data_IF_297403592744
#
_entry.id   IF_297403592744
#
_cell.length_a   1.000
_cell.length_b   1.000
_cell.length_c   1.000
_cell.angle_alpha   90.00
_cell.angle_beta   90.00
_cell.angle_gamma   90.00
#
_symmetry.space_group_name_H-M   'P 1'
#
loop_
_entity.id
_entity.type
_entity.pdbx_description
1 polymer ?
#
# COMPACT_ATOMS: atom_id res chain seq x y z
N UNK A 1 -58.21 21.25 3.36
CA UNK A 1 -57.25 20.24 3.59
C UNK A 1 -56.04 21.45 3.25
N UNK A 2 -55.29 21.26 4.18
CA UNK A 2 -53.80 22.65 4.33
C UNK A 2 -52.62 22.38 4.01
N UNK A 3 -52.45 23.14 2.99
CA UNK A 3 -51.09 22.60 2.14
C UNK A 3 -50.01 22.62 2.84
N UNK A 4 -48.94 20.85 2.94
CA UNK A 4 -47.86 21.06 3.46
C UNK A 4 -46.93 21.79 2.65
N UNK A 5 -45.92 22.69 3.41
CA UNK A 5 -44.79 23.17 2.63
C UNK A 5 -43.55 22.17 2.85
N UNK A 6 -43.11 21.95 1.25
CA UNK A 6 -41.40 21.53 1.21
C UNK A 6 -40.63 21.57 1.49
N UNK A 7 -39.92 21.83 2.50
CA UNK A 7 -38.59 22.24 2.91
C UNK A 7 -37.44 21.21 1.88
N UNK A 8 -36.98 21.91 0.94
CA UNK A 8 -36.05 21.57 0.48
C UNK A 8 -34.38 21.85 1.43
N UNK A 9 -34.33 20.56 1.75
CA UNK A 9 -33.01 21.08 3.12
C UNK A 9 -31.67 21.20 2.12
N UNK A 10 -31.04 22.74 2.08
CA UNK A 10 -29.98 23.08 1.31
C UNK A 10 -28.85 22.40 1.94
N UNK A 11 -28.74 20.99 1.86
CA UNK A 11 -27.27 20.08 2.29
C UNK A 11 -26.23 20.61 1.24
N UNK A 12 -25.41 22.05 1.61
CA UNK A 12 -24.25 22.14 1.20
C UNK A 12 -23.31 20.89 1.09
N UNK A 13 -22.64 20.95 0.38
CA UNK A 13 -20.98 19.66 0.19
C UNK A 13 -20.50 20.19 1.65
N UNK A 14 -19.71 19.80 2.26
CA UNK A 14 -18.83 20.81 3.02
C UNK A 14 -17.56 20.78 2.42
N UNK A 15 -16.55 22.30 2.23
CA UNK A 15 -15.81 22.53 1.24
C UNK A 15 -14.86 22.24 1.31
N UNK A 16 -14.78 21.13 2.45
CA UNK A 16 -14.17 20.23 2.89
C UNK A 16 -13.59 18.86 2.21
N UNK A 17 -14.84 18.02 1.62
CA UNK A 17 -14.98 17.05 1.29
C UNK A 17 -14.73 17.52 -0.91
N UNK A 18 -15.10 18.46 -1.12
CA UNK A 18 -14.55 19.20 -2.37
C UNK A 18 -13.52 19.28 -2.52
N UNK A 19 -12.44 19.87 -1.24
CA UNK A 19 -10.72 19.60 -1.22
C UNK A 19 -10.22 18.56 -1.40
N UNK A 20 -10.45 17.50 -0.45
CA UNK A 20 -10.17 16.06 -0.25
C UNK A 20 -10.47 15.51 -1.51
N UNK A 21 -11.64 15.77 -2.50
CA UNK A 21 -11.64 14.81 -3.48
C UNK A 21 -10.40 15.40 -4.86
N UNK A 22 -10.43 16.89 -4.98
CA UNK A 22 -9.63 17.70 -5.86
C UNK A 22 -8.35 16.92 -6.22
N UNK A 23 -7.68 16.85 -4.69
CA UNK A 23 -6.73 16.11 -5.09
C UNK A 23 -6.33 14.77 -5.39
N UNK A 24 -7.88 14.11 -5.53
CA UNK A 24 -7.60 12.64 -6.01
C UNK A 24 -7.78 12.71 -7.64
N UNK A 25 -8.80 13.83 -7.51
CA UNK A 25 -9.58 13.96 -8.89
C UNK A 25 -8.35 15.02 -10.02
N UNK A 26 -7.05 15.60 -9.43
CA UNK A 26 -5.96 15.80 -10.29
C UNK A 26 -5.00 15.55 -10.04
N UNK A 27 -4.79 14.08 -9.03
CA UNK A 27 -3.70 13.43 -9.40
C UNK A 27 -3.35 12.40 -10.17
N UNK A 28 -4.87 11.70 -10.92
CA UNK A 28 -4.82 10.73 -12.05
C UNK A 28 -4.28 11.19 -13.17
N UNK A 29 -5.24 12.20 -13.58
CA UNK A 29 -4.52 12.79 -14.92
C UNK A 29 -3.28 14.02 -14.98
N UNK A 30 -2.49 14.14 -13.82
CA UNK A 30 -1.46 14.84 -14.06
C UNK A 30 -0.36 13.23 -14.14
N UNK A 31 -0.45 12.46 -14.09
CA UNK A 31 0.00 10.77 -14.38
C UNK A 31 0.31 10.51 -15.54
N UNK A 32 -0.96 10.70 -16.28
CA UNK A 32 -1.43 10.45 -17.42
C UNK A 32 -0.64 11.62 -18.67
N UNK A 33 -0.55 12.39 -18.14
CA UNK A 33 -0.07 14.23 -18.69
C UNK A 33 1.54 14.04 -18.82
N UNK A 34 2.02 13.44 -17.47
CA UNK A 34 3.84 13.14 -17.58
C UNK A 34 4.03 12.28 -19.27
N UNK A 35 2.66 11.73 -19.78
CA UNK A 35 3.38 10.91 -20.69
C UNK A 35 3.76 11.87 -21.99
N UNK A 36 4.79 11.97 -22.63
CA UNK A 36 4.99 13.06 -24.00
C UNK A 36 4.05 12.81 -24.89
N UNK A 37 3.49 13.40 -25.80
CA UNK A 37 2.31 12.86 -26.65
C UNK A 37 2.65 13.07 -27.74
N UNK A 38 3.95 13.38 -28.08
CA UNK A 38 5.10 13.00 -29.31
C UNK A 38 6.32 12.30 -29.71
N UNK A 39 6.64 11.90 -27.99
CA UNK A 39 8.36 10.78 -28.22
C UNK A 39 7.77 10.00 -29.24
N UNK A 40 8.87 9.65 -29.42
CA UNK A 40 9.01 7.99 -30.08
C UNK A 40 9.35 7.49 -29.37
N UNK A 41 8.41 6.13 -29.03
CA UNK A 41 8.82 4.93 -28.32
C UNK A 41 10.25 4.69 -27.99
N UNK A 42 10.97 5.36 -27.41
CA UNK A 42 12.42 4.83 -26.53
C UNK A 42 11.76 3.54 -25.83
N UNK A 43 11.97 2.40 -26.63
CA UNK A 43 11.98 1.31 -25.54
C UNK A 43 12.99 1.01 -24.56
N UNK A 44 13.15 1.94 -24.37
CA UNK A 44 14.13 2.03 -23.03
C UNK A 44 13.79 1.03 -22.10
N UNK A 45 14.16 -0.32 -21.64
CA UNK A 45 13.61 -1.18 -21.16
C UNK A 45 13.66 -0.67 -19.50
N UNK A 46 12.13 -0.20 -18.85
CA UNK A 46 12.57 0.02 -17.82
C UNK A 46 13.21 -0.25 -17.08
N UNK A 47 13.93 0.11 -15.93
CA UNK A 47 14.93 -0.49 -14.91
C UNK A 47 13.28 -0.84 -14.14
N UNK A 48 14.36 -2.35 -13.81
CA UNK A 48 13.75 -3.72 -13.03
C UNK A 48 13.67 -2.73 -11.34
N UNK A 49 12.95 -2.11 -10.42
CA UNK A 49 13.35 -1.34 -9.45
C UNK A 49 12.38 -2.67 -8.40
N UNK A 50 12.08 -3.90 -8.33
CA UNK A 50 11.49 -4.57 -7.13
C UNK A 50 11.43 -5.70 -7.61
N UNK A 51 11.93 -6.42 -6.55
CA UNK A 51 12.24 -7.90 -6.49
C UNK A 51 11.40 -8.34 -5.29
N UNK A 52 10.14 -9.55 -5.68
CA UNK A 52 9.39 -9.47 -4.58
C UNK A 52 10.32 -11.34 -4.32
N UNK A 53 10.21 -12.17 -3.07
CA UNK A 53 10.75 -13.29 -2.51
C UNK A 53 9.62 -13.41 -1.86
N UNK A 54 8.81 -14.95 -2.05
CA UNK A 54 8.35 -15.90 -1.30
C UNK A 54 8.88 -16.51 -0.69
N UNK A 55 8.95 -17.00 0.76
CA UNK A 55 9.58 -17.95 1.19
C UNK A 55 8.39 -19.32 1.39
N UNK A 56 8.32 -20.13 0.66
CA UNK A 56 7.49 -21.22 0.42
C UNK A 56 7.32 -22.24 1.60
N UNK A 57 6.12 -22.27 2.50
CA UNK A 57 5.83 -22.58 3.85
C UNK A 57 6.55 -21.71 4.91
N UNK A 58 6.94 -20.76 4.57
CA UNK A 58 6.92 -19.61 5.50
C UNK A 58 8.03 -19.44 6.43
N UNK A 59 8.23 -18.33 7.42
CA UNK A 59 9.22 -17.79 8.16
C UNK A 59 8.44 -18.29 9.57
N UNK A 60 9.32 -19.00 10.16
CA UNK A 60 8.43 -18.87 11.94
C UNK A 60 8.57 -17.74 12.39
N UNK A 61 7.08 -16.80 12.39
CA UNK A 61 6.64 -15.46 12.92
C UNK A 61 7.44 -14.80 14.20
N UNK A 62 7.75 -16.17 15.56
CA UNK A 62 8.55 -15.44 16.33
C UNK A 62 9.31 -15.70 16.93
N UNK A 63 10.48 -15.66 14.92
CA UNK A 63 11.87 -15.52 15.57
C UNK A 63 12.04 -14.26 14.36
N UNK A 64 10.96 -13.87 13.33
CA UNK A 64 11.46 -13.37 12.44
C UNK A 64 11.06 -11.31 12.70
N UNK A 65 9.87 -11.60 13.21
CA UNK A 65 9.15 -10.05 13.82
C UNK A 65 9.61 -9.57 14.74
N UNK A 66 10.16 -8.24 14.99
CA UNK A 66 10.07 -7.47 16.22
C UNK A 66 9.34 -7.35 16.99
N UNK A 67 9.36 -7.03 18.51
CA UNK A 67 8.45 -7.19 19.39
C UNK A 67 8.24 -5.51 19.49
N UNK A 68 9.28 -4.87 18.87
CA UNK A 68 8.56 -3.33 18.82
C UNK A 68 8.72 -2.64 17.79
N UNK A 69 7.87 -1.56 17.77
CA UNK A 69 7.71 -0.88 16.44
C UNK A 69 9.02 0.38 16.47
N UNK A 70 8.79 1.02 15.13
CA UNK A 70 10.33 2.27 15.18
C UNK A 70 11.41 1.86 14.09
N UNK A 71 12.23 3.18 14.08
CA UNK A 71 13.44 2.90 13.29
C UNK A 71 14.47 2.02 14.27
N UNK A 72 14.21 2.00 15.07
CA UNK A 72 15.03 1.70 15.99
C UNK A 72 14.73 -0.17 16.74
N UNK A 73 13.45 -0.52 16.25
CA UNK A 73 13.32 -1.92 16.98
C UNK A 73 14.62 -2.98 17.05
N UNK A 74 14.74 -3.63 17.93
CA UNK A 74 15.85 -4.69 18.36
C UNK A 74 15.76 -5.53 17.37
N UNK A 75 16.58 -6.06 16.76
CA UNK A 75 16.49 -7.47 16.04
C UNK A 75 16.18 -8.80 16.19
N UNK A 76 15.40 -9.22 15.28
CA UNK A 76 15.14 -10.18 16.15
C UNK A 76 16.37 -11.40 15.46
N UNK A 77 16.10 -12.56 16.42
CA UNK A 77 16.84 -14.13 15.48
C UNK A 77 17.84 -14.05 14.16
N UNK A 78 16.28 -13.96 13.22
CA UNK A 78 16.39 -14.20 11.92
C UNK A 78 17.12 -12.66 11.60
N UNK A 79 16.70 -11.80 11.63
CA UNK A 79 17.09 -9.91 11.42
C UNK A 79 18.81 -10.01 11.64
N UNK A 80 19.37 -10.47 12.98
CA UNK A 80 20.57 -10.46 13.20
C UNK A 80 21.49 -10.89 12.09
N UNK A 81 21.07 -12.05 10.54
CA UNK A 81 21.76 -12.20 9.70
C UNK A 81 22.10 -10.87 8.83
N UNK A 82 21.22 -9.84 8.78
CA UNK A 82 21.07 -8.44 7.93
C UNK A 82 21.21 -7.59 8.72
N UNK A 83 21.95 -7.25 10.02
CA UNK A 83 22.32 -6.43 10.76
C UNK A 83 23.11 -5.16 10.00
N UNK A 84 23.85 -5.57 8.79
CA UNK A 84 24.90 -5.06 8.54
C UNK A 84 23.58 -4.06 7.04
N UNK A 85 22.50 -4.40 7.01
CA UNK A 85 21.66 -3.76 6.14
C UNK A 85 20.40 -3.32 7.18
N UNK A 86 20.65 -2.63 8.53
CA UNK A 86 19.52 -2.23 9.60
C UNK A 86 19.26 -1.12 8.56
N UNK A 87 19.62 -0.03 8.16
CA UNK A 87 19.33 1.09 7.93
C UNK A 87 18.65 1.41 6.30
N UNK A 88 18.59 -0.12 5.06
CA UNK A 88 18.42 0.01 4.59
C UNK A 88 16.97 -1.37 4.34
N UNK A 89 16.71 -1.61 5.46
CA UNK A 89 15.43 -2.64 5.33
C UNK A 89 13.91 -1.83 7.06
N UNK A 90 12.72 -2.17 6.32
CA UNK A 90 11.96 -2.58 6.76
C UNK A 90 10.77 -3.42 7.12
N UNK A 91 10.78 -3.63 8.27
CA UNK A 91 10.46 -5.31 8.10
C UNK A 91 8.52 -4.78 8.69
N UNK A 92 7.65 -4.95 8.04
CA UNK A 92 6.29 -5.23 8.40
C UNK A 92 5.50 -6.25 8.32
N UNK A 93 5.05 -6.36 9.87
CA UNK A 93 3.84 -7.18 10.30
C UNK A 93 2.51 -6.79 10.36
N UNK A 94 2.12 -7.97 10.04
CA UNK A 94 0.29 -7.90 10.15
C UNK A 94 -0.04 -7.46 8.80
N UNK A 95 0.59 -7.97 8.45
CA UNK A 95 -0.08 -7.76 6.57
C UNK A 95 -0.20 -9.19 5.90
N UNK A 96 -1.05 -10.09 6.96
CA UNK A 96 -1.59 -11.63 6.98
C UNK A 96 -2.89 -11.31 6.45
N UNK A 97 -4.04 -11.37 5.65
CA UNK A 97 -5.31 -11.97 5.42
C UNK A 97 -6.17 -13.03 6.18
N UNK A 98 -7.03 -12.19 7.53
CA UNK A 98 -7.37 -12.98 8.20
C UNK A 98 -8.49 -13.93 7.76
N UNK A 99 -8.84 -15.19 7.47
CA UNK A 99 -9.49 -15.95 7.29
C UNK A 99 -9.29 -16.62 5.91
N UNK A 100 -7.87 -16.35 5.30
CA UNK A 100 -7.56 -16.81 4.19
C UNK A 100 -7.43 -18.52 4.87
N UNK A 101 -7.90 -19.29 4.32
CA UNK A 101 -7.93 -21.37 4.66
C UNK A 101 -7.59 -21.88 4.01
N UNK A 102 -6.23 -23.26 3.62
CA UNK A 102 -5.55 -23.50 2.44
C UNK A 102 -4.80 -24.00 3.04
N UNK A 103 -3.34 -23.21 4.31
CA UNK A 103 -2.02 -24.32 4.80
C UNK A 103 -1.21 -23.94 3.96
N UNK A 104 -0.62 -24.75 3.01
CA UNK A 104 0.90 -24.32 2.56
C UNK A 104 0.02 -24.15 0.92
N UNK A 105 -1.14 -24.41 0.59
CA UNK A 105 -1.54 -24.18 -0.48
C UNK A 105 -1.85 -22.68 -0.65
N UNK A 106 -2.20 -21.59 0.56
CA UNK A 106 -2.47 -20.48 0.11
C UNK A 106 -1.07 -19.37 -0.08
N UNK A 107 0.05 -20.17 -0.21
CA UNK A 107 1.15 -19.39 -0.68
C UNK A 107 1.05 -18.88 -2.48
N UNK A 108 -0.04 -19.43 -3.32
CA UNK A 108 -0.21 -18.98 -4.23
C UNK A 108 -1.08 -17.64 -4.28
N UNK A 109 -1.46 -16.91 -3.41
CA UNK A 109 -1.54 -15.79 -3.10
C UNK A 109 -0.95 -14.74 -2.69
N UNK A 110 0.12 -15.45 -3.09
CA UNK A 110 1.68 -14.13 -3.08
C UNK A 110 1.99 -13.34 -4.73
N UNK A 111 1.59 -12.47 -4.33
CA UNK A 111 1.03 -11.09 -5.84
C UNK A 111 -0.40 -11.04 -6.22
#
# INVERSE_FOLDING_TARGET
MKPKKLTCGRNALPRRSILQGCGVAFALPWLDAMQPAFAAENTVMAPRRMVAVETNMGILPQFFFPEQSGADYQLSPYLKRLQDHRRQMTVFSGVSLPGVTGGHAAERCFL
#
